data_IF_906074052136
#
_entry.id   IF_906074052136
#
_cell.length_a   1.000
_cell.length_b   1.000
_cell.length_c   1.000
_cell.angle_alpha   90.00
_cell.angle_beta   90.00
_cell.angle_gamma   90.00
#
_symmetry.space_group_name_H-M   'P 1'
#
loop_
_entity.id
_entity.type
_entity.pdbx_description
1 polymer ?
#
# COMPACT_ATOMS: atom_id res chain seq x y z
N UNK A 1 -7.88 16.55 3.02
CA UNK A 1 -8.87 17.40 2.47
C UNK A 1 -9.16 16.64 1.19
N UNK A 2 -8.37 16.43 0.16
CA UNK A 2 -8.78 15.98 -0.81
C UNK A 2 -9.61 14.27 -1.16
N UNK A 3 -9.33 13.93 -0.35
CA UNK A 3 -10.22 12.70 0.45
C UNK A 3 -11.70 12.77 1.25
N UNK A 4 -11.74 13.93 1.45
CA UNK A 4 -12.96 14.25 2.52
C UNK A 4 -13.59 15.68 1.72
N UNK A 5 -12.99 16.57 0.57
CA UNK A 5 -13.87 17.70 0.26
C UNK A 5 -12.95 17.59 -0.69
N UNK A 6 -13.84 17.57 -2.38
CA UNK A 6 -14.00 17.63 -3.34
C UNK A 6 -14.98 17.42 -3.82
N UNK A 7 -15.28 18.29 -5.23
CA UNK A 7 -16.44 18.58 -6.00
C UNK A 7 -17.71 17.82 -6.26
N UNK A 8 -18.62 17.93 -5.29
CA UNK A 8 -19.54 16.86 -5.26
C UNK A 8 -19.63 16.00 -3.96
N UNK A 9 -18.59 15.89 -3.14
CA UNK A 9 -18.43 15.52 -1.85
C UNK A 9 -19.94 15.97 -1.02
N UNK A 10 -20.61 14.55 0.17
CA UNK A 10 -20.97 15.20 0.98
C UNK A 10 -19.92 14.99 2.35
N UNK A 11 -19.88 16.58 3.09
CA UNK A 11 -19.28 16.92 4.02
C UNK A 11 -20.12 16.87 5.36
N UNK A 12 -19.62 15.97 6.52
CA UNK A 12 -20.24 16.34 7.60
C UNK A 12 -19.59 16.56 8.77
N UNK A 13 -19.98 17.85 9.16
CA UNK A 13 -20.06 18.35 10.25
C UNK A 13 -21.30 18.36 11.36
N UNK A 14 -20.73 17.86 12.73
CA UNK A 14 -22.11 18.11 14.07
C UNK A 14 -23.21 17.54 13.47
N UNK A 15 -23.08 16.46 12.77
CA UNK A 15 -24.46 15.53 12.18
C UNK A 15 -24.83 16.13 11.05
N UNK A 16 -24.69 18.02 10.56
CA UNK A 16 -25.01 18.29 9.20
C UNK A 16 -24.34 17.90 8.15
N UNK A 17 -25.24 17.94 7.26
CA UNK A 17 -24.95 17.69 5.90
C UNK A 17 -24.62 18.82 4.77
N UNK A 18 -23.18 18.94 4.23
CA UNK A 18 -23.00 19.65 3.59
C UNK A 18 -22.33 19.48 1.96
N UNK A 19 -23.35 19.79 0.96
CA UNK A 19 -22.50 19.44 0.08
C UNK A 19 -21.69 20.45 -0.58
N UNK A 20 -20.45 19.88 -1.12
CA UNK A 20 -19.63 20.91 -1.43
C UNK A 20 -20.08 20.95 -2.86
N UNK A 21 -19.70 22.79 -3.34
CA UNK A 21 -20.27 23.25 -4.97
C UNK A 21 -19.24 23.47 -5.69
N UNK A 22 -18.12 23.50 -4.82
CA UNK A 22 -17.08 24.32 -5.45
C UNK A 22 -15.99 23.92 -4.46
N UNK A 23 -14.53 23.12 -4.72
CA UNK A 23 -13.60 23.42 -4.31
C UNK A 23 -11.97 24.51 -4.95
N UNK A 24 -11.65 25.61 -4.29
CA UNK A 24 -10.78 26.21 -4.82
C UNK A 24 -9.58 25.51 -4.10
N UNK A 25 -8.92 25.02 -5.27
CA UNK A 25 -7.44 24.07 -4.08
C UNK A 25 -6.08 25.27 -3.99
N UNK A 26 -5.92 26.11 -4.88
CA UNK A 26 -5.01 26.94 -4.43
C UNK A 26 -5.15 27.94 -3.15
N UNK A 27 -6.44 28.34 -3.14
CA UNK A 27 -6.87 29.34 -1.92
C UNK A 27 -7.22 28.44 -0.88
N UNK A 28 -7.13 27.11 -0.97
CA UNK A 28 -7.72 25.91 0.19
C UNK A 28 -9.22 26.63 0.65
N UNK A 29 -10.00 27.20 -0.16
CA UNK A 29 -11.11 27.39 0.52
C UNK A 29 -11.98 26.29 -0.23
N UNK A 30 -13.01 25.52 0.36
CA UNK A 30 -14.58 24.99 0.01
C UNK A 30 -15.76 25.95 -0.11
N UNK A 31 -16.19 25.74 -1.27
CA UNK A 31 -17.69 26.46 -0.76
C UNK A 31 -18.93 25.49 -0.93
N UNK A 32 -19.40 25.26 0.41
CA UNK A 32 -20.23 24.40 1.07
C UNK A 32 -21.49 25.07 1.29
N UNK A 33 -22.58 23.91 0.65
CA UNK A 33 -23.96 24.58 1.18
C UNK A 33 -24.72 23.34 1.67
N UNK A 34 -25.66 24.13 2.97
CA UNK A 34 -26.26 22.79 3.57
C UNK A 34 -27.39 21.98 2.98
N UNK A 35 -27.33 20.76 2.71
CA UNK A 35 -28.19 20.39 2.39
C UNK A 35 -28.82 18.65 3.09
N UNK A 36 -30.21 18.08 2.65
CA UNK A 36 -30.13 16.93 3.54
C UNK A 36 -30.36 15.85 2.35
N UNK A 37 -29.70 14.58 2.80
CA UNK A 37 -29.62 13.72 1.94
C UNK A 37 -29.32 12.43 2.81
N UNK A 38 -29.57 11.35 2.46
CA UNK A 38 -29.69 10.34 2.87
C UNK A 38 -28.28 8.62 2.33
N UNK A 39 -27.42 10.06 2.12
CA UNK A 39 -25.92 9.39 1.90
C UNK A 39 -24.85 9.79 2.17
N UNK A 40 -23.70 9.45 2.18
CA UNK A 40 -22.47 10.18 2.53
C UNK A 40 -21.62 9.58 1.21
N UNK A 41 -20.54 9.85 0.65
CA UNK A 41 -19.15 9.61 0.29
C UNK A 41 -18.44 9.54 0.54
N UNK A 42 -17.47 8.61 0.03
CA UNK A 42 -16.32 8.19 0.09
C UNK A 42 -14.98 8.13 -1.19
N UNK A 43 -14.27 8.73 -0.52
CA UNK A 43 -13.11 9.02 -2.15
C UNK A 43 -12.52 7.42 -2.05
N UNK A 44 -12.02 7.29 -3.31
CA UNK A 44 -11.13 6.25 -3.64
C UNK A 44 -10.00 6.78 -4.06
N UNK A 45 -9.18 6.24 -3.18
CA UNK A 45 -7.17 6.54 -3.72
C UNK A 45 -6.62 5.82 -3.49
N UNK A 46 -5.31 5.94 -4.15
CA UNK A 46 -4.34 5.13 -4.50
C UNK A 46 -3.13 5.91 -4.33
N UNK A 47 -2.38 4.91 -3.98
CA UNK A 47 -0.88 5.66 -3.69
C UNK A 47 -0.13 4.82 -4.29
N UNK A 48 0.92 5.27 -5.18
CA UNK A 48 2.04 4.57 -5.77
C UNK A 48 3.04 5.14 -5.82
N UNK A 49 4.15 4.04 -5.54
CA UNK A 49 5.66 4.19 -5.53
C UNK A 49 6.50 4.34 -6.89
N UNK A 50 7.55 5.47 -7.52
CA UNK A 50 8.27 4.89 -8.35
C UNK A 50 9.89 5.11 -8.02
N UNK A 51 10.51 4.35 -8.22
CA UNK A 51 12.17 4.71 -7.97
C UNK A 51 12.48 5.90 -8.70
N UNK A 52 13.20 6.55 -8.17
CA UNK A 52 14.09 7.33 -9.05
C UNK A 52 15.73 6.86 -9.16
N UNK A 53 15.96 6.91 -7.94
CA UNK A 53 17.95 6.69 -8.15
C UNK A 53 17.58 5.45 -6.86
N UNK A 54 18.78 4.77 -6.92
CA UNK A 54 18.62 3.68 -5.91
C UNK A 54 20.25 3.56 -5.31
N UNK A 55 20.94 4.47 -4.45
CA UNK A 55 22.53 4.27 -4.06
C UNK A 55 22.92 2.83 -3.45
N UNK A 56 22.52 1.87 -2.74
CA UNK A 56 23.19 0.84 -2.56
C UNK A 56 22.19 0.17 -2.86
N UNK A 57 22.57 -1.61 -3.39
CA UNK A 57 22.28 -2.74 -3.34
C UNK A 57 22.87 -3.74 -3.24
N UNK A 58 22.04 -4.84 -2.07
CA UNK A 58 22.85 -6.10 -1.88
C UNK A 58 21.69 -7.02 -2.53
N UNK A 59 22.41 -8.30 -3.11
CA UNK A 59 21.66 -9.43 -3.55
C UNK A 59 22.04 -10.87 -3.22
N UNK A 60 20.99 -11.65 -2.37
CA UNK A 60 21.02 -12.62 -1.54
C UNK A 60 19.89 -13.72 -2.36
N UNK A 61 20.24 -14.64 -2.40
CA UNK A 61 18.99 -16.25 -2.36
C UNK A 61 17.82 -15.72 -3.38
N UNK A 62 17.81 -15.01 -4.46
CA UNK A 62 16.71 -14.80 -5.17
C UNK A 62 16.56 -13.55 -4.86
N UNK A 63 16.51 -12.18 -3.85
CA UNK A 63 16.16 -11.35 -2.95
C UNK A 63 17.25 -10.12 -3.43
N UNK A 64 16.29 -9.03 -4.12
CA UNK A 64 17.88 -7.61 -4.22
C UNK A 64 16.99 -6.93 -2.77
N UNK A 65 18.18 -6.47 -2.39
CA UNK A 65 17.36 -5.22 -1.35
C UNK A 65 17.99 -3.86 -1.93
N UNK A 66 17.50 -3.16 -1.34
CA UNK A 66 18.50 -1.70 -2.55
C UNK A 66 17.68 -0.28 -1.29
N UNK A 67 18.27 0.46 -1.45
CA UNK A 67 17.64 1.74 -0.84
C UNK A 67 17.99 3.26 -1.64
N UNK A 68 17.30 3.99 -1.62
CA UNK A 68 17.25 5.21 -2.35
C UNK A 68 16.15 6.05 -2.47
N UNK A 69 16.20 6.84 -3.43
CA UNK A 69 14.86 7.79 -3.54
C UNK A 69 13.99 7.37 -4.72
N UNK A 70 12.86 7.77 -3.88
CA UNK A 70 11.92 7.54 -4.71
C UNK A 70 10.82 8.37 -4.48
N UNK A 71 9.68 8.36 -5.61
CA UNK A 71 8.69 9.48 -5.89
C UNK A 71 7.20 8.37 -5.14
N UNK A 72 6.57 9.38 -4.11
CA UNK A 72 5.11 8.99 -3.94
C UNK A 72 4.28 9.60 -4.54
N UNK A 73 3.18 8.92 -4.98
CA UNK A 73 2.11 9.78 -6.08
C UNK A 73 0.99 9.02 -5.17
N UNK A 74 0.01 10.33 -4.66
CA UNK A 74 -1.23 9.51 -4.55
C UNK A 74 -2.37 10.60 -5.07
N UNK A 75 -3.50 9.60 -5.89
CA UNK A 75 -4.04 10.41 -6.73
C UNK A 75 -5.44 9.95 -5.93
N UNK A 76 -6.23 10.82 -6.24
CA UNK A 76 -8.05 10.61 -6.07
C UNK A 76 -8.67 10.50 -6.74
N UNK A 77 -8.99 9.12 -7.63
CA UNK A 77 -9.30 9.00 -8.47
C UNK A 77 -11.31 9.13 -8.70
N UNK A 78 -11.82 9.00 -7.43
CA UNK A 78 -13.08 9.00 -7.74
C UNK A 78 -13.95 9.28 -6.09
N UNK A 79 -15.23 8.85 -6.10
CA UNK A 79 -15.62 8.26 -4.83
C UNK A 79 -16.86 7.38 -4.94
N UNK A 80 -17.34 6.78 -3.99
CA UNK A 80 -18.69 6.55 -4.28
C UNK A 80 -19.29 6.64 -3.21
N UNK A 81 -21.01 6.63 -3.62
CA UNK A 81 -22.32 7.08 -2.69
C UNK A 81 -22.74 6.60 -1.99
N UNK A 82 -22.44 6.29 -0.70
CA UNK A 82 -23.06 5.25 0.10
C UNK A 82 -23.97 5.96 1.22
N UNK A 83 -25.37 5.35 0.81
CA UNK A 83 -26.69 5.27 1.68
C UNK A 83 -26.58 5.19 3.04
N UNK A 84 -26.94 5.96 3.65
CA UNK A 84 -27.24 6.00 5.34
C UNK A 84 -27.42 4.73 5.80
N UNK A 85 -27.46 3.76 6.99
CA UNK A 85 -28.03 2.64 7.43
C UNK A 85 -27.62 1.19 6.62
N UNK A 86 -28.29 1.31 5.68
CA UNK A 86 -28.17 0.60 4.35
C UNK A 86 -26.71 0.08 3.68
N UNK A 87 -25.88 0.66 4.03
CA UNK A 87 -24.48 0.73 3.40
C UNK A 87 -24.14 0.25 1.63
N UNK A 88 -26.09 0.24 1.07
CA UNK A 88 -25.73 0.27 -0.20
C UNK A 88 -25.11 1.22 -1.07
N UNK A 89 -24.43 0.32 -2.01
CA UNK A 89 -23.80 1.58 -3.22
C UNK A 89 -24.58 2.66 -4.08
N UNK A 90 -24.53 3.66 -4.37
CA UNK A 90 -26.08 4.35 -4.74
C UNK A 90 -25.20 4.99 -6.05
N UNK A 91 -24.01 4.70 -6.02
CA UNK A 91 -23.77 5.07 -7.35
C UNK A 91 -21.82 6.07 -7.32
N UNK A 92 -21.30 6.22 -8.03
CA UNK A 92 -19.85 6.14 -8.56
C UNK A 92 -19.97 7.83 -9.15
N UNK A 93 -18.90 8.55 -8.61
CA UNK A 93 -18.39 9.81 -9.47
C UNK A 93 -16.98 10.31 -9.45
N UNK A 94 -16.76 10.64 -10.32
CA UNK A 94 -15.36 11.18 -10.88
C UNK A 94 -14.79 12.24 -9.89
N UNK A 95 -13.32 12.28 -9.77
CA UNK A 95 -12.36 13.96 -8.86
C UNK A 95 -11.52 14.18 -9.69
N UNK A 96 -11.78 14.89 -10.15
CA UNK A 96 -10.24 15.52 -11.37
C UNK A 96 -9.79 16.58 -10.37
N UNK A 97 -8.92 15.92 -9.65
CA UNK A 97 -7.60 16.91 -8.66
C UNK A 97 -6.36 16.78 -8.73
N UNK A 98 -5.91 17.53 -9.04
CA UNK A 98 -3.90 17.31 -8.32
C UNK A 98 -3.58 16.15 -8.12
N UNK A 99 -2.76 15.52 -8.33
CA UNK A 99 -2.11 14.63 -7.53
C UNK A 99 -1.25 14.90 -6.81
N UNK A 100 -1.36 14.41 -5.14
CA UNK A 100 0.19 15.08 -4.21
C UNK A 100 0.93 14.55 -4.64
N UNK A 101 1.57 14.86 -4.70
CA UNK A 101 3.24 13.95 -4.94
C UNK A 101 4.35 14.54 -4.15
N UNK A 102 5.42 13.68 -3.55
CA UNK A 102 6.48 14.05 -2.58
C UNK A 102 7.75 13.21 -3.29
N UNK A 103 8.83 13.52 -3.31
CA UNK A 103 10.28 12.74 -2.94
C UNK A 103 10.55 12.66 -1.59
N UNK A 104 10.85 11.20 -1.53
CA UNK A 104 11.32 10.67 -0.19
C UNK A 104 11.94 9.74 -0.36
N UNK A 105 13.09 9.10 0.94
CA UNK A 105 13.93 7.69 0.36
C UNK A 105 13.46 6.94 1.08
N UNK A 106 13.33 5.87 0.12
CA UNK A 106 12.99 4.42 0.68
C UNK A 106 13.43 3.66 0.67
N UNK A 107 13.76 2.33 1.39
CA UNK A 107 13.76 0.76 1.41
C UNK A 107 13.03 -0.15 0.67
N UNK A 108 13.46 -1.35 -0.29
CA UNK A 108 12.33 -1.77 -0.87
C UNK A 108 13.45 -3.59 -1.20
N UNK A 109 12.59 -4.39 -1.37
CA UNK A 109 13.03 -5.41 -1.11
C UNK A 109 12.36 -6.11 -2.49
N UNK A 110 12.96 -6.39 -3.82
CA UNK A 110 12.57 -7.40 -4.64
C UNK A 110 13.03 -8.54 -5.10
N UNK A 111 11.63 -9.41 -4.86
CA UNK A 111 11.57 -10.88 -4.91
C UNK A 111 11.90 -11.70 -6.47
N UNK A 112 12.91 -12.00 -6.68
CA UNK A 112 13.27 -12.08 -8.55
C UNK A 112 12.75 -13.59 -8.77
N UNK A 113 11.84 -13.56 -9.64
CA UNK A 113 11.05 -14.26 -10.42
C UNK A 113 11.70 -15.77 -10.08
N UNK A 114 13.02 -15.71 -10.28
CA UNK A 114 13.52 -17.15 -10.02
C UNK A 114 13.24 -18.07 -8.53
N UNK A 115 12.71 -17.32 -7.42
CA UNK A 115 12.55 -17.07 -6.11
C UNK A 115 11.18 -17.51 -6.11
N UNK A 116 10.05 -17.17 -6.96
CA UNK A 116 8.95 -17.08 -6.85
C UNK A 116 8.59 -18.38 -7.51
N UNK A 117 9.40 -18.93 -8.57
CA UNK A 117 8.96 -20.31 -9.10
C UNK A 117 9.49 -21.41 -8.53
N UNK A 118 10.27 -21.16 -7.75
CA UNK A 118 10.95 -22.54 -6.47
C UNK A 118 9.56 -22.58 -5.74
N UNK A 119 8.63 -21.55 -5.67
CA UNK A 119 7.93 -21.86 -4.21
C UNK A 119 6.10 -22.99 -4.96
N UNK A 120 5.96 -23.39 -3.75
CA UNK A 120 4.92 -24.42 -4.43
C UNK A 120 3.23 -23.53 -4.39
N UNK A 121 3.42 -22.36 -4.71
CA UNK A 121 2.04 -21.73 -4.23
C UNK A 121 1.56 -20.99 -5.64
N UNK A 122 0.64 -20.90 -6.05
CA UNK A 122 0.01 -20.06 -6.79
C UNK A 122 1.19 -18.33 -6.96
N UNK A 123 0.71 -17.80 -8.23
CA UNK A 123 1.35 -15.91 -7.90
C UNK A 123 1.04 -15.35 -7.01
N UNK A 124 -0.62 -15.75 -7.21
CA UNK A 124 -1.60 -14.92 -6.49
C UNK A 124 -1.37 -14.68 -5.02
N UNK A 125 -1.22 -16.16 -4.58
CA UNK A 125 -1.06 -16.29 -2.78
C UNK A 125 0.68 -16.23 -2.36
N UNK A 126 1.27 -15.76 -3.51
CA UNK A 126 3.21 -15.44 -3.24
C UNK A 126 2.84 -13.94 -3.13
N UNK A 127 2.10 -12.95 -4.15
CA UNK A 127 1.58 -11.52 -3.93
C UNK A 127 0.94 -11.45 -2.48
N UNK A 128 -0.32 -12.19 -1.73
CA UNK A 128 -0.98 -12.16 -0.80
C UNK A 128 0.08 -12.39 0.36
N UNK A 129 1.11 -13.22 -0.18
CA UNK A 129 2.46 -13.40 1.33
C UNK A 129 2.96 -12.76 1.81
N UNK A 130 3.29 -11.66 0.59
CA UNK A 130 4.32 -10.77 0.25
C UNK A 130 3.86 -9.17 0.50
N UNK A 131 2.29 -9.67 0.64
CA UNK A 131 1.04 -8.00 1.36
C UNK A 131 1.70 -8.74 3.00
N UNK A 132 1.50 -9.90 3.00
CA UNK A 132 1.15 -9.75 4.81
C UNK A 132 2.73 -10.00 5.14
N UNK A 133 4.01 -10.31 4.42
CA UNK A 133 5.03 -10.11 5.08
C UNK A 133 5.17 -8.31 5.38
N UNK A 134 4.72 -7.52 4.28
CA UNK A 134 4.63 -5.91 4.21
C UNK A 134 3.59 -5.63 5.78
N UNK A 135 2.73 -6.27 6.05
CA UNK A 135 2.44 -5.70 7.39
C UNK A 135 3.25 -6.11 8.48
N UNK A 136 4.27 -7.12 8.40
CA UNK A 136 4.70 -7.85 9.66
C UNK A 136 6.13 -6.56 9.75
N UNK A 137 7.06 -6.57 8.69
CA UNK A 137 8.12 -5.86 8.04
C UNK A 137 7.53 -4.10 8.58
N UNK A 138 6.45 -3.64 8.45
CA UNK A 138 6.15 -2.12 8.73
C UNK A 138 6.41 -2.40 10.11
N UNK A 139 5.03 -3.26 11.07
CA UNK A 139 5.42 -3.16 12.19
C UNK A 139 6.94 -3.20 13.14
N UNK A 140 7.49 -3.93 13.00
CA UNK A 140 8.74 -4.20 13.34
C UNK A 140 9.56 -3.45 12.98
N UNK A 141 9.83 -2.91 11.27
CA UNK A 141 10.45 -1.95 11.00
C UNK A 141 10.50 -0.67 12.14
N UNK A 142 8.78 0.19 12.68
CA UNK A 142 8.55 0.86 13.42
C UNK A 142 9.61 0.68 14.77
N UNK A 143 9.20 -0.44 15.47
CA UNK A 143 9.78 -0.73 16.31
C UNK A 143 11.01 -0.81 16.73
N UNK A 144 11.54 -1.21 15.61
CA UNK A 144 13.42 -1.27 15.44
C UNK A 144 13.83 0.17 14.99
N UNK A 145 13.11 0.95 14.53
CA UNK A 145 13.64 2.29 14.28
C UNK A 145 13.47 3.34 15.58
N UNK A 146 12.55 2.99 16.33
CA UNK A 146 11.96 3.54 17.60
C UNK A 146 11.25 4.65 16.96
N UNK A 147 10.53 4.52 15.51
CA UNK A 147 9.86 5.90 15.42
C UNK A 147 8.21 5.51 15.69
N UNK A 148 7.13 6.13 14.68
CA UNK A 148 5.80 6.11 15.30
C UNK A 148 5.66 5.34 13.68
N UNK A 149 4.09 4.35 14.24
CA UNK A 149 3.67 3.72 12.67
C UNK A 149 3.41 4.73 11.46
N UNK A 150 2.89 5.92 11.85
CA UNK A 150 2.76 6.88 10.42
C UNK A 150 3.76 7.47 9.81
N UNK A 151 5.34 7.40 10.51
CA UNK A 151 6.74 8.08 9.76
C UNK A 151 7.03 7.17 8.80
N UNK A 152 6.70 5.66 8.61
CA UNK A 152 7.16 4.57 7.93
C UNK A 152 5.67 4.36 7.05
N UNK A 153 5.89 4.21 5.76
CA UNK A 153 4.84 3.64 4.77
C UNK A 153 5.32 2.51 4.01
N UNK A 154 4.32 2.03 3.75
CA UNK A 154 4.43 0.27 3.16
C UNK A 154 3.49 0.59 1.75
N UNK A 155 4.10 -0.33 0.72
CA UNK A 155 3.69 -0.35 -0.89
C UNK A 155 3.90 -1.63 -1.12
N UNK A 156 3.53 -2.36 -2.23
CA UNK A 156 3.85 -3.42 -2.92
C UNK A 156 3.64 -3.17 -4.19
N UNK A 157 4.47 -2.97 -5.20
CA UNK A 157 4.71 -2.79 -6.36
C UNK A 157 5.36 -3.36 -7.33
N UNK A 158 5.99 -2.60 -8.40
CA UNK A 158 6.93 -3.04 -9.38
C UNK A 158 8.29 -2.32 -9.36
N UNK A 159 9.37 -2.90 -9.51
CA UNK A 159 10.37 -2.20 -10.03
C UNK A 159 10.19 -1.33 -10.81
N UNK A 160 9.78 -1.73 -12.02
CA UNK A 160 9.88 -1.05 -13.26
C UNK A 160 8.68 0.37 -13.04
N UNK A 161 7.65 0.53 -11.68
CA UNK A 161 6.51 1.12 -12.08
C UNK A 161 5.48 0.68 -12.67
N UNK A 162 5.80 -0.28 -13.42
CA UNK A 162 4.58 -0.83 -14.34
C UNK A 162 3.15 -1.07 -13.51
N UNK A 163 3.67 -1.67 -12.53
CA UNK A 163 1.76 -2.52 -11.85
C UNK A 163 1.84 -1.98 -10.12
N UNK A 164 0.70 -1.83 -9.70
CA UNK A 164 0.62 -1.71 -8.15
C UNK A 164 -0.34 -2.73 -7.82
N UNK A 165 -0.11 -2.48 -6.17
CA UNK A 165 -1.57 -3.96 -6.03
C UNK A 165 -1.94 -2.76 -4.73
N UNK A 166 -3.36 -2.75 -5.34
CA UNK A 166 -4.33 -1.45 -4.89
C UNK A 166 -5.32 -2.38 -3.68
N UNK A 167 -5.28 -1.97 -2.48
CA UNK A 167 -6.06 -3.00 -1.41
C UNK A 167 -7.11 -1.46 -1.08
N UNK A 168 -8.27 -1.85 -1.77
CA UNK A 168 -9.24 -0.88 -1.90
C UNK A 168 -10.15 -1.99 -0.42
N UNK A 169 -11.07 -0.77 0.36
CA UNK A 169 -11.64 -1.53 1.29
C UNK A 169 -12.51 -2.40 0.84
N UNK A 170 -12.68 -3.54 0.72
CA UNK A 170 -13.49 -4.71 0.12
C UNK A 170 -12.89 -5.35 -0.82
N UNK A 171 -12.21 -4.92 -1.70
CA UNK A 171 -11.99 -5.60 -2.54
C UNK A 171 -10.00 -5.79 -3.13
N UNK A 172 -9.63 -6.77 -3.37
CA UNK A 172 -8.42 -6.91 -3.68
C UNK A 172 -8.35 -6.75 -5.49
N UNK A 173 -7.47 -5.49 -5.93
CA UNK A 173 -7.69 -5.29 -7.62
C UNK A 173 -5.49 -5.49 -7.79
N UNK A 174 -5.30 -6.22 -8.80
CA UNK A 174 -4.14 -6.00 -9.14
C UNK A 174 -4.12 -5.38 -10.40
N UNK A 175 -3.35 -4.01 -10.77
CA UNK A 175 -3.55 -2.78 -11.75
C UNK A 175 -2.36 -2.66 -12.88
N UNK A 176 -2.44 -2.79 -13.97
CA UNK A 176 -1.04 -2.93 -14.69
C UNK A 176 -0.72 -1.47 -15.25
N UNK A 177 -1.17 -0.36 -15.11
CA UNK A 177 -0.06 0.84 -14.70
C UNK A 177 -0.92 2.50 -14.61
N UNK A 178 -0.55 3.32 -14.63
CA UNK A 178 -0.58 4.74 -14.21
C UNK A 178 -2.57 5.48 -14.43
N UNK A 179 -2.54 4.90 -15.59
CA UNK A 179 -3.77 5.41 -16.81
C UNK A 179 -4.82 4.07 -16.29
N UNK A 180 -5.09 2.84 -16.43
CA UNK A 180 -5.06 1.61 -16.52
C UNK A 180 -6.49 1.48 -15.56
N UNK A 181 -7.60 1.46 -15.77
CA UNK A 181 -8.58 0.89 -14.70
C UNK A 181 -8.67 -0.83 -14.99
N UNK A 182 -8.03 -0.89 -15.82
CA UNK A 182 -7.95 -2.89 -16.04
C UNK A 182 -7.33 -3.15 -15.62
N UNK A 183 -7.89 -4.63 -14.38
CA UNK A 183 -7.30 -5.53 -14.22
C UNK A 183 -6.59 -6.45 -15.12
N UNK A 184 -5.27 -6.55 -14.68
CA UNK A 184 -4.16 -7.40 -15.64
C UNK A 184 -4.93 -8.58 -15.84
N UNK A 185 -4.95 -9.38 -17.06
CA UNK A 185 -5.56 -10.72 -17.61
C UNK A 185 -4.22 -11.55 -16.89
N UNK A 186 -4.48 -12.73 -16.01
CA UNK A 186 -3.63 -13.73 -15.30
C UNK A 186 -2.44 -13.84 -16.31
N UNK A 187 -1.93 -14.25 -16.91
CA UNK A 187 -1.35 -14.23 -18.38
C UNK A 187 0.35 -13.34 -18.32
N UNK A 188 -0.14 -12.49 -17.80
CA UNK A 188 0.61 -10.82 -17.59
C UNK A 188 1.76 -11.47 -16.17
N UNK A 189 1.05 -12.11 -15.13
CA UNK A 189 1.70 -12.34 -13.70
C UNK A 189 2.86 -13.31 -14.25
N UNK A 190 3.71 -13.64 -15.60
CA UNK A 190 4.55 -14.62 -15.29
C UNK A 190 5.73 -13.88 -15.46
N UNK A 191 5.75 -12.60 -15.50
CA UNK A 191 6.99 -11.35 -15.68
C UNK A 191 7.45 -10.60 -14.89
N UNK A 192 6.23 -11.19 -13.61
CA UNK A 192 6.55 -10.28 -12.59
C UNK A 192 7.11 -10.76 -10.82
N UNK A 193 8.27 -9.52 -10.76
CA UNK A 193 8.87 -9.71 -9.16
C UNK A 193 8.25 -8.70 -8.12
N UNK A 194 7.37 -9.30 -7.39
CA UNK A 194 6.95 -8.51 -6.80
C UNK A 194 8.21 -7.77 -5.95
N UNK A 195 8.02 -6.45 -5.34
CA UNK A 195 8.72 -5.39 -4.84
C UNK A 195 7.93 -5.17 -3.46
N UNK A 196 8.68 -4.76 -2.45
CA UNK A 196 7.94 -4.02 -1.66
C UNK A 196 9.27 -3.24 -1.42
N UNK A 197 7.95 -1.97 -0.94
CA UNK A 197 8.86 -0.60 -0.45
C UNK A 197 8.38 -0.37 0.90
N UNK A 198 9.05 0.19 1.69
CA UNK A 198 9.19 1.33 3.15
C UNK A 198 9.55 2.33 2.52
N UNK A 199 8.79 3.62 2.70
CA UNK A 199 9.52 4.95 2.73
C UNK A 199 8.88 5.56 3.88
N UNK A 200 9.85 6.80 4.12
CA UNK A 200 9.85 7.76 5.00
C UNK A 200 8.54 8.43 4.45
N UNK A 201 7.45 8.61 5.27
CA UNK A 201 6.02 9.45 4.91
C UNK A 201 6.61 11.11 5.11
N UNK A 202 7.23 11.26 4.99
CA UNK A 202 8.20 13.09 4.58
C UNK A 202 9.28 13.58 3.85
N UNK A 203 8.65 14.38 2.95
CA UNK A 203 9.44 15.03 1.77
C UNK A 203 10.72 15.19 1.90
N UNK A 204 11.69 14.57 1.29
CA UNK A 204 12.69 14.68 1.20
C UNK A 204 13.52 13.36 2.07
N UNK A 205 12.73 12.46 2.81
CA UNK A 205 13.12 11.51 4.13
C UNK A 205 14.00 12.25 5.16
N UNK A 206 13.59 11.05 6.00
CA UNK A 206 14.62 11.62 6.96
C UNK A 206 15.91 10.75 7.85
N UNK A 207 16.09 9.86 7.03
CA UNK A 207 16.81 8.84 6.95
C UNK A 207 16.49 7.08 7.36
N UNK A 208 15.27 7.29 7.65
CA UNK A 208 15.16 5.36 7.97
C UNK A 208 15.79 4.73 6.50
N UNK A 209 15.30 4.85 5.64
CA UNK A 209 15.59 3.57 4.62
C UNK A 209 17.45 3.29 4.64
N UNK A 210 17.72 3.90 5.01
CA UNK A 210 19.63 3.59 4.78
C UNK A 210 19.82 2.33 5.96
N UNK A 211 19.16 2.98 7.26
CA UNK A 211 19.49 2.15 8.73
C UNK A 211 18.61 0.62 8.29
N UNK A 212 17.24 0.82 7.57
CA UNK A 212 16.92 -0.46 7.61
C UNK A 212 17.21 -1.39 6.42
N UNK A 213 17.87 -0.67 5.59
CA UNK A 213 19.26 -1.22 4.63
C UNK A 213 19.94 -2.14 5.45
N UNK A 214 21.34 -1.56 6.35
CA UNK A 214 22.08 -2.05 7.03
C UNK A 214 21.46 -3.02 7.97
N UNK A 215 20.07 -3.18 8.37
CA UNK A 215 20.13 -4.08 9.01
C UNK A 215 19.18 -5.25 9.02
N UNK A 216 18.97 -4.83 7.70
CA UNK A 216 18.33 -5.90 6.92
C UNK A 216 18.47 -7.55 7.31
N UNK A 217 18.91 -7.92 7.20
CA UNK A 217 19.07 -9.34 8.20
C UNK A 217 18.63 -9.39 9.43
N UNK A 218 19.10 -8.78 10.07
CA UNK A 218 18.95 -8.01 11.66
C UNK A 218 16.93 -8.08 11.79
N UNK A 219 16.46 -7.52 10.89
CA UNK A 219 15.02 -7.15 10.92
C UNK A 219 14.16 -8.11 10.58
N UNK A 220 14.66 -9.33 9.43
CA UNK A 220 14.10 -10.28 8.84
C UNK A 220 14.04 -11.34 9.88
N UNK A 221 14.60 -11.37 10.53
CA UNK A 221 15.16 -12.75 11.82
C UNK A 221 13.85 -11.94 12.69
N UNK A 222 13.73 -10.89 13.20
CA UNK A 222 13.24 -10.05 13.91
C UNK A 222 11.70 -10.20 13.72
N UNK A 223 11.49 -10.45 12.11
CA UNK A 223 9.93 -10.52 11.62
C UNK A 223 9.33 -12.22 10.73
N UNK A 224 10.39 -12.76 11.08
CA UNK A 224 10.74 -14.86 10.97
C UNK A 224 10.19 -14.64 12.86
N UNK A 225 10.60 -14.45 13.39
CA UNK A 225 10.30 -14.63 15.21
C UNK A 225 8.76 -14.16 15.38
N UNK A 226 8.57 -13.25 14.92
CA UNK A 226 7.56 -12.39 15.23
C UNK A 226 6.20 -13.60 14.66
N UNK A 227 5.89 -13.75 13.16
CA UNK A 227 5.03 -14.80 12.53
C UNK A 227 5.34 -16.03 12.84
N UNK A 228 6.66 -16.63 13.26
CA UNK A 228 6.52 -17.84 13.75
C UNK A 228 5.98 -18.22 15.18
N UNK A 229 6.21 -17.51 16.22
CA UNK A 229 5.59 -17.43 17.76
C UNK A 229 3.98 -17.10 17.50
N UNK A 230 3.14 -16.27 16.44
CA UNK A 230 2.09 -16.27 16.90
C UNK A 230 1.05 -17.05 16.69
N UNK A 231 -0.21 -17.35 17.25
CA UNK A 231 -0.88 -18.18 17.73
C UNK A 231 -2.04 -18.20 16.31
N UNK A 232 -2.08 -16.99 15.34
CA UNK A 232 -3.28 -17.15 14.37
C UNK A 232 -2.66 -18.17 13.28
N UNK A 233 -3.88 -18.76 12.81
CA UNK A 233 -4.63 -19.78 11.77
C UNK A 233 -3.81 -18.88 10.22
N UNK A 234 -4.20 -18.25 9.81
CA UNK A 234 -4.40 -16.79 8.54
C UNK A 234 -4.07 -15.89 8.22
N UNK A 235 -3.48 -15.36 10.02
CA UNK A 235 -3.14 -13.70 9.80
C UNK A 235 -4.00 -12.98 10.87
N UNK A 236 -3.48 -12.09 11.68
CA UNK A 236 -4.02 -11.05 12.30
C UNK A 236 -3.20 -9.78 12.56
N UNK A 237 -4.21 -8.69 12.85
CA UNK A 237 -3.62 -7.53 13.07
C UNK A 237 -2.26 -7.39 13.33
N UNK A 238 -1.23 -8.39 14.82
CA UNK A 238 -0.04 -8.27 14.92
C UNK A 238 0.38 -8.84 14.03
N UNK A 239 0.52 -9.71 13.29
CA UNK A 239 1.62 -10.16 12.01
C UNK A 239 1.33 -9.80 10.88
N UNK A 240 1.14 -10.75 10.05
CA UNK A 240 1.03 -10.69 8.55
C UNK A 240 -0.42 -9.84 8.46
N UNK A 241 -1.50 -9.58 9.14
CA UNK A 241 -2.48 -8.48 8.83
C UNK A 241 -3.79 -9.80 8.61
N UNK A 242 -5.08 -9.02 8.55
CA UNK A 242 -6.05 -9.71 8.42
C UNK A 242 -6.51 -10.38 7.24
N UNK A 243 -6.28 -11.45 7.31
CA UNK A 243 -6.92 -12.29 6.44
C UNK A 243 -7.73 -12.05 5.40
N UNK A 244 -8.73 -11.09 5.46
CA UNK A 244 -9.75 -10.62 4.94
C UNK A 244 -9.00 -9.48 3.59
N UNK A 245 -7.61 -9.14 3.83
CA UNK A 245 -7.05 -7.84 3.33
C UNK A 245 -5.73 -8.01 2.94
N UNK A 246 -5.30 -9.15 3.21
CA UNK A 246 -4.08 -9.80 2.80
C UNK A 246 -4.12 -11.17 2.02
N UNK A 247 -5.27 -11.92 2.40
CA UNK A 247 -5.48 -13.54 2.24
C UNK A 247 -5.20 -14.49 3.40
N UNK A 248 -5.94 -15.74 2.87
CA UNK A 248 -5.70 -16.94 3.59
C UNK A 248 -4.26 -17.31 4.00
N UNK A 249 -3.84 -17.71 3.31
CA UNK A 249 -2.61 -18.29 3.79
C UNK A 249 -1.46 -17.42 3.44
N UNK A 250 -1.65 -15.60 3.43
CA UNK A 250 -0.60 -15.10 3.61
C UNK A 250 0.45 -15.80 4.49
N UNK A 251 0.37 -15.89 5.79
CA UNK A 251 0.83 -16.15 6.86
C UNK A 251 2.10 -17.39 6.45
N UNK A 252 1.06 -18.54 6.00
CA UNK A 252 1.96 -19.75 5.75
C UNK A 252 3.30 -19.55 4.85
N UNK A 253 2.92 -18.36 3.17
CA UNK A 253 3.70 -18.23 2.55
C UNK A 253 4.46 -17.17 2.54
N UNK A 254 4.06 -16.08 3.80
CA UNK A 254 5.68 -15.48 4.36
C UNK A 254 6.01 -16.12 5.18
N UNK A 255 5.90 -16.94 5.66
CA UNK A 255 6.83 -17.71 6.35
C UNK A 255 7.79 -18.88 5.84
N UNK A 256 7.43 -19.55 4.92
CA UNK A 256 8.10 -19.99 3.74
C UNK A 256 9.25 -18.75 2.98
N UNK A 257 8.46 -17.69 2.44
CA UNK A 257 9.58 -16.98 1.97
C UNK A 257 10.60 -16.14 2.62
N UNK A 258 10.63 -15.87 3.89
CA UNK A 258 11.01 -15.81 4.81
C UNK A 258 12.41 -16.96 5.28
N UNK A 259 11.69 -17.86 5.27
CA UNK A 259 13.19 -19.06 5.28
C UNK A 259 13.80 -18.93 3.98
N UNK A 260 13.88 -19.00 3.02
CA UNK A 260 14.22 -19.60 1.61
C UNK A 260 15.63 -17.60 1.74
N UNK A 261 14.63 -17.13 2.32
CA UNK A 261 15.73 -15.37 2.14
C UNK A 261 16.80 -15.46 3.10
N UNK A 262 16.54 -15.86 4.13
CA UNK A 262 17.54 -16.20 5.53
C UNK A 262 18.42 -16.92 5.37
N UNK A 263 18.35 -18.31 4.84
CA UNK A 263 18.97 -19.64 4.55
C UNK A 263 20.23 -19.29 3.80
#
# INVERSE_FOLDING_TARGET
APTTLYEGAVYLCESELYSVEKLDYPNRRAYVKKTHGDYYTDAIDYTDVSILEGFERESAEGTVYEHGEVRVVTRVVGYKKIKFYTLENLGYGKIELPDLQFHTTSYWMTFRKALVDRLPYLRLEVIDGVLGLGYALHSMAVLHLMCDPRDLNRCVGDRGAKWFIRLSRGSKGIYSSFDSREEIPEEKLELFEPTLFLYDNYPGGIGFSHQLFDDTRTLLDKVLRLISRCECRSGCPSCVGPAKEVGEKSKEVALVLLKEILE
#
